data_IF_619540055469
#
_entry.id   IF_619540055469
#
_cell.length_a   1.000
_cell.length_b   1.000
_cell.length_c   1.000
_cell.angle_alpha   90.00
_cell.angle_beta   90.00
_cell.angle_gamma   90.00
#
_symmetry.space_group_name_H-M   'P 1'
#
loop_
_entity.id
_entity.type
_entity.pdbx_description
1 polymer ?
#
# COMPACT_ATOMS: atom_id res chain seq x y z
N UNK A 1 7.64 -8.51 1.46
CA UNK A 1 6.37 -8.02 0.94
C UNK A 1 6.34 -6.61 -0.03
N UNK A 2 5.26 -7.05 -1.25
CA UNK A 2 5.13 -5.56 -2.02
C UNK A 2 3.75 -5.09 -1.60
N UNK A 3 4.02 -3.77 -1.29
CA UNK A 3 2.94 -2.83 -1.53
C UNK A 3 2.49 -2.25 -2.67
N UNK A 4 1.38 -1.94 -3.66
CA UNK A 4 1.32 -1.17 -4.66
C UNK A 4 -0.25 0.07 -4.01
N UNK A 5 0.64 0.67 -4.63
CA UNK A 5 -0.61 2.11 -4.21
C UNK A 5 -1.07 2.92 -5.64
N UNK A 6 -2.12 2.75 -5.78
CA UNK A 6 -2.66 3.40 -7.10
C UNK A 6 -3.92 4.38 -6.98
N UNK A 7 -4.00 5.13 -7.39
CA UNK A 7 -4.67 6.36 -7.24
C UNK A 7 -5.49 6.77 -8.66
N UNK A 8 -6.67 6.80 -7.99
CA UNK A 8 -7.63 7.38 -9.18
C UNK A 8 -8.40 8.51 -9.18
N UNK A 9 -8.98 9.18 -9.93
CA UNK A 9 -9.91 10.29 -10.18
C UNK A 9 -11.15 9.88 -11.18
N UNK A 10 -12.29 10.30 -10.64
CA UNK A 10 -13.61 9.74 -11.55
C UNK A 10 -13.69 8.14 -11.89
N UNK A 11 -12.74 7.22 -11.08
CA UNK A 11 -13.47 6.09 -11.51
C UNK A 11 -11.68 5.68 -12.38
N UNK A 12 -11.03 6.63 -13.05
CA UNK A 12 -9.83 6.56 -14.08
C UNK A 12 -8.84 6.15 -13.62
N UNK A 13 -7.63 5.35 -13.97
CA UNK A 13 -6.37 5.02 -13.13
C UNK A 13 -5.67 6.10 -13.47
N UNK A 14 -5.23 7.37 -12.33
CA UNK A 14 -4.03 8.38 -12.54
C UNK A 14 -2.75 7.96 -12.49
N UNK A 15 -2.40 7.18 -11.64
CA UNK A 15 -1.18 6.02 -11.41
C UNK A 15 -0.75 5.47 -10.55
N UNK A 16 0.02 4.79 -10.48
CA UNK A 16 0.48 4.35 -8.68
C UNK A 16 2.17 4.46 -8.22
N UNK A 17 2.11 3.73 -7.35
CA UNK A 17 3.65 3.39 -7.02
C UNK A 17 3.91 2.07 -6.40
N UNK A 18 5.10 1.33 -6.18
CA UNK A 18 5.46 0.37 -5.43
C UNK A 18 6.27 0.63 -4.28
N UNK A 19 5.85 0.01 -3.41
CA UNK A 19 7.25 -0.43 -2.36
C UNK A 19 7.36 -1.68 -1.73
N UNK A 20 8.56 -2.18 -1.64
CA UNK A 20 8.91 -3.29 -0.58
C UNK A 20 9.06 -3.11 0.89
N UNK A 21 8.21 -4.02 1.34
CA UNK A 21 8.00 -3.64 2.85
C UNK A 21 8.53 -4.91 3.23
N UNK A 22 9.40 -4.72 4.36
CA UNK A 22 10.20 -6.24 5.30
C UNK A 22 9.41 -6.25 6.14
N UNK A 23 9.11 -7.56 6.91
CA UNK A 23 9.02 -7.60 7.74
C UNK A 23 9.25 -6.87 9.01
N UNK A 24 8.13 -6.82 10.36
CA UNK A 24 8.76 -6.03 11.52
C UNK A 24 8.92 -4.46 11.36
N UNK A 25 9.40 -3.80 10.25
CA UNK A 25 9.96 -2.58 10.58
C UNK A 25 8.44 -1.53 10.04
N UNK A 26 8.66 -0.58 10.60
CA UNK A 26 7.83 0.65 10.07
C UNK A 26 8.30 1.65 9.05
N UNK A 27 7.66 1.75 8.14
CA UNK A 27 8.05 2.34 7.21
C UNK A 27 7.33 3.78 6.89
N UNK A 28 7.61 4.94 6.53
CA UNK A 28 6.75 5.92 6.38
C UNK A 28 6.97 5.85 4.72
N UNK A 29 6.30 5.87 4.28
CA UNK A 29 5.81 5.98 2.70
C UNK A 29 5.56 7.80 2.26
N UNK A 30 5.56 8.37 1.63
CA UNK A 30 5.86 9.43 1.31
C UNK A 30 4.94 9.65 -0.61
N UNK A 31 3.63 10.18 -0.83
CA UNK A 31 3.96 9.52 -2.19
C UNK A 31 3.67 10.88 -2.82
N UNK A 32 3.57 10.75 -3.76
CA UNK A 32 4.22 11.57 -4.89
C UNK A 32 3.11 12.53 -5.48
N UNK A 33 3.02 13.69 -5.07
CA UNK A 33 1.85 14.78 -5.22
C UNK A 33 1.52 14.97 -6.77
N UNK A 34 2.50 14.63 -7.76
CA UNK A 34 1.77 14.78 -8.83
C UNK A 34 1.01 13.43 -9.24
N UNK A 35 0.89 12.73 -8.69
CA UNK A 35 0.10 11.15 -9.04
C UNK A 35 -0.84 11.13 -7.83
N UNK A 36 -0.97 11.66 -6.86
CA UNK A 36 -1.90 12.05 -5.72
C UNK A 36 -2.43 12.78 -5.09
N UNK A 37 -1.97 14.31 -5.98
CA UNK A 37 -2.35 15.25 -4.86
C UNK A 37 -3.75 15.61 -5.37
N UNK A 38 -4.26 15.45 -6.32
CA UNK A 38 -5.47 15.32 -6.55
C UNK A 38 -7.03 14.66 -7.09
N UNK A 39 -7.23 13.56 -6.41
CA UNK A 39 -7.53 12.30 -7.10
C UNK A 39 -8.73 11.87 -5.70
N UNK A 40 -9.99 10.74 -5.91
CA UNK A 40 -10.88 10.70 -5.49
C UNK A 40 -10.60 9.46 -4.61
N UNK A 41 -9.94 9.03 -4.95
CA UNK A 41 -9.69 7.35 -4.61
C UNK A 41 -8.46 6.54 -4.53
N UNK A 42 -7.80 6.16 -3.28
CA UNK A 42 -6.45 5.34 -3.44
C UNK A 42 -7.03 4.06 -2.87
N UNK A 43 -6.59 3.15 -3.22
CA UNK A 43 -6.17 1.48 -3.28
C UNK A 43 -5.04 1.38 -2.67
N UNK A 44 -4.93 0.43 -1.96
CA UNK A 44 -3.74 -0.02 -1.42
C UNK A 44 -3.56 -1.80 -1.85
N UNK A 45 -2.72 -2.43 -2.37
CA UNK A 45 -2.42 -3.69 -2.88
C UNK A 45 -1.33 -4.47 -2.13
N UNK A 46 -1.08 -4.77 -1.02
CA UNK A 46 -0.46 -6.49 -0.27
C UNK A 46 0.06 -7.43 -0.93
N UNK A 47 0.70 -7.90 -1.37
CA UNK A 47 1.03 -9.33 -2.21
C UNK A 47 3.07 -9.76 -1.61
N UNK A 48 2.68 -10.92 -1.80
CA UNK A 48 4.45 -11.79 -1.57
C UNK A 48 4.78 -11.37 -0.27
N UNK A 49 3.78 -11.50 0.66
CA UNK A 49 4.35 -11.62 2.43
C UNK A 49 4.41 -13.54 2.61
N UNK A 50 4.90 -13.61 3.83
CA UNK A 50 5.33 -14.93 4.08
C UNK A 50 4.59 -15.12 5.30
N UNK A 51 3.84 -15.66 5.14
CA UNK A 51 3.23 -16.53 6.55
C UNK A 51 4.05 -16.81 7.37
N UNK A 52 4.04 -16.38 8.69
CA UNK A 52 4.58 -16.60 10.12
C UNK A 52 4.09 -17.50 10.89
N UNK A 53 2.86 -18.00 10.82
CA UNK A 53 2.17 -19.56 11.07
C UNK A 53 1.89 -20.53 10.09
N UNK A 54 3.09 -21.31 10.25
CA UNK A 54 2.66 -22.38 9.12
C UNK A 54 1.74 -23.47 9.37
N UNK A 55 1.02 -22.86 10.52
CA UNK A 55 0.22 -24.24 10.81
C UNK A 55 -1.77 -23.33 10.51
N UNK A 56 -1.75 -22.09 10.55
CA UNK A 56 -3.47 -22.02 9.69
C UNK A 56 -3.08 -21.14 8.03
N UNK A 57 -4.05 -20.71 7.63
CA UNK A 57 -4.09 -20.62 6.24
C UNK A 57 -3.86 -19.12 5.88
N UNK A 58 -3.53 -18.59 6.24
CA UNK A 58 -2.56 -17.00 5.64
C UNK A 58 -1.99 -16.73 4.97
N UNK A 59 -2.00 -15.93 3.81
CA UNK A 59 -1.53 -15.35 3.26
C UNK A 59 -0.17 -14.91 3.36
N UNK A 60 0.12 -14.54 4.85
CA UNK A 60 1.33 -13.50 5.32
C UNK A 60 0.99 -11.55 4.64
N UNK A 61 -0.25 -11.52 3.62
CA UNK A 61 -0.05 -10.38 2.65
C UNK A 61 -0.87 -8.98 3.50
N UNK A 62 -0.28 -9.13 5.23
CA UNK A 62 -1.62 -8.31 5.48
C UNK A 62 -0.26 -6.98 6.06
N UNK A 63 -1.15 -6.27 6.37
CA UNK A 63 -0.45 -4.33 6.21
C UNK A 63 -1.17 -3.89 7.19
N UNK A 64 -0.39 -2.84 7.99
CA UNK A 64 -1.11 -2.23 8.72
C UNK A 64 -0.59 -0.39 8.75
N UNK A 65 -1.80 0.36 8.38
CA UNK A 65 -1.65 1.91 7.77
C UNK A 65 -1.64 2.47 9.41
N UNK A 66 -0.87 3.09 9.49
CA UNK A 66 -1.13 4.30 10.74
C UNK A 66 -0.50 5.65 10.25
N UNK A 67 -1.29 6.68 10.67
CA UNK A 67 -1.64 8.17 10.30
C UNK A 67 -1.46 8.56 8.80
N UNK A 68 -2.58 8.66 8.03
CA UNK A 68 -2.76 9.12 6.71
C UNK A 68 -2.73 10.89 7.06
N UNK A 69 -1.96 11.39 6.35
CA UNK A 69 -1.52 12.83 6.52
C UNK A 69 -1.85 13.99 5.05
N UNK A 70 -2.83 14.62 4.83
CA UNK A 70 -3.31 15.38 3.81
C UNK A 70 -2.71 16.76 4.19
N UNK A 71 -1.96 16.94 3.26
CA UNK A 71 -1.49 18.16 3.27
C UNK A 71 -1.97 19.38 2.40
#
# INVERSE_FOLDING_TARGET
MTVRIEAYDEGELVGSSSYVTQHATRQFIELDQEIFGDVDEVLFFASGGTDADPDDNGSGAVMFIDDIVFA
#
